data_IF_478381863993
#
_entry.id   IF_478381863993
#
_cell.length_a   1.000
_cell.length_b   1.000
_cell.length_c   1.000
_cell.angle_alpha   90.00
_cell.angle_beta   90.00
_cell.angle_gamma   90.00
#
_symmetry.space_group_name_H-M   'P 1'
#
loop_
_entity.id
_entity.type
_entity.pdbx_description
1 polymer ?
#
# COMPACT_ATOMS: atom_id res chain seq x y z
N UNK A 1 7.83 19.46 -21.17
CA UNK A 1 9.37 18.71 -21.27
C UNK A 1 9.72 18.06 -20.09
N UNK A 2 9.54 16.64 -19.52
CA UNK A 2 9.75 15.93 -18.04
C UNK A 2 11.33 15.43 -18.65
N UNK A 3 11.91 15.77 -17.30
CA UNK A 3 13.27 15.61 -16.81
C UNK A 3 13.03 14.01 -16.57
N UNK A 4 12.99 13.41 -17.71
CA UNK A 4 13.65 11.70 -16.54
C UNK A 4 15.12 11.98 -16.12
N UNK A 5 15.10 11.73 -15.22
CA UNK A 5 15.75 11.20 -14.31
C UNK A 5 16.43 9.90 -14.61
N UNK A 6 17.75 10.31 -15.34
CA UNK A 6 18.29 8.66 -16.15
C UNK A 6 18.85 8.29 -14.92
N UNK A 7 18.86 7.98 -13.28
CA UNK A 7 19.91 7.98 -12.42
C UNK A 7 18.77 7.14 -11.59
N UNK A 8 17.29 7.13 -11.70
CA UNK A 8 16.32 5.66 -11.33
C UNK A 8 15.64 5.35 -12.03
N UNK A 9 17.06 4.58 -13.24
CA UNK A 9 16.25 3.31 -13.99
C UNK A 9 16.89 1.68 -13.63
N UNK A 10 17.50 1.85 -12.48
CA UNK A 10 17.96 0.76 -11.99
C UNK A 10 16.85 -0.10 -10.99
N UNK A 11 16.58 -1.34 -11.88
CA UNK A 11 16.05 -2.63 -10.78
C UNK A 11 17.02 -2.88 -9.70
N UNK A 12 16.04 -2.02 -8.67
CA UNK A 12 17.17 -2.61 -7.15
C UNK A 12 15.87 -2.46 -6.61
N UNK A 13 15.84 -4.24 -5.65
CA UNK A 13 14.83 -4.28 -4.84
C UNK A 13 15.23 -4.22 -2.92
N UNK A 14 14.28 -2.76 -2.68
CA UNK A 14 14.58 -2.60 -1.14
C UNK A 14 13.73 -3.43 -0.67
N UNK A 15 14.59 -4.60 0.26
CA UNK A 15 13.73 -4.89 1.47
C UNK A 15 13.65 -4.46 2.35
N UNK A 16 12.94 -3.38 2.88
CA UNK A 16 12.40 -2.47 3.91
C UNK A 16 12.18 -3.55 5.12
N UNK A 17 13.31 -4.05 6.28
CA UNK A 17 12.56 -5.34 7.59
C UNK A 17 11.93 -3.67 8.53
N UNK A 18 11.75 -3.89 9.92
CA UNK A 18 11.41 -2.79 10.55
C UNK A 18 10.22 -1.72 10.35
N UNK A 19 9.84 -1.75 9.19
CA UNK A 19 8.51 -0.90 8.78
C UNK A 19 7.51 -0.83 10.23
N UNK A 20 7.14 0.34 10.18
CA UNK A 20 6.36 0.73 11.72
C UNK A 20 6.68 0.95 12.57
N UNK A 21 6.27 0.46 13.68
CA UNK A 21 6.21 0.54 15.16
C UNK A 21 7.28 -0.59 15.62
N UNK A 22 8.34 -0.25 15.65
CA UNK A 22 9.55 -1.47 16.11
C UNK A 22 9.43 -1.86 17.73
N UNK A 23 8.44 -1.23 18.93
CA UNK A 23 8.76 -1.75 20.10
C UNK A 23 9.98 -1.14 20.37
N UNK A 24 10.46 -1.69 21.77
CA UNK A 24 10.97 -1.26 22.71
C UNK A 24 12.34 -0.53 22.20
N UNK A 25 12.74 -0.56 20.95
CA UNK A 25 13.66 0.13 20.51
C UNK A 25 13.92 1.83 20.19
N UNK A 26 12.98 2.05 21.05
CA UNK A 26 11.92 3.46 20.78
C UNK A 26 12.13 4.58 19.68
N UNK A 27 12.15 5.99 19.87
CA UNK A 27 11.57 6.89 18.60
C UNK A 27 12.92 6.87 17.81
N UNK A 28 14.31 6.50 17.90
CA UNK A 28 15.24 6.64 16.98
C UNK A 28 15.19 5.82 15.91
N UNK A 29 14.26 4.33 16.28
CA UNK A 29 14.42 3.26 15.60
C UNK A 29 13.07 2.78 14.76
N UNK A 30 11.99 4.06 14.73
CA UNK A 30 11.14 3.82 14.06
C UNK A 30 10.90 4.08 12.75
N UNK A 31 10.26 2.88 11.96
CA UNK A 31 10.35 2.53 10.89
C UNK A 31 8.83 3.61 9.97
N UNK A 32 8.94 4.66 10.74
CA UNK A 32 7.48 5.55 10.83
C UNK A 32 7.37 6.15 9.33
N UNK A 33 8.29 6.09 8.40
CA UNK A 33 8.01 7.76 7.24
C UNK A 33 8.68 6.98 6.03
N UNK A 34 8.61 5.49 5.67
CA UNK A 34 9.40 5.31 4.89
C UNK A 34 8.35 5.15 3.30
N UNK A 35 7.20 5.06 4.23
CA UNK A 35 6.10 5.37 2.84
C UNK A 35 6.05 7.01 2.02
N UNK A 36 6.11 7.94 3.59
CA UNK A 36 6.02 9.45 3.22
C UNK A 36 7.22 9.92 2.58
N UNK A 37 8.86 9.11 2.65
CA UNK A 37 9.41 9.91 1.60
C UNK A 37 10.26 8.89 0.32
N UNK A 38 9.48 7.86 0.31
CA UNK A 38 9.78 7.31 -0.61
C UNK A 38 8.35 7.39 -1.85
N UNK A 39 7.35 7.59 -1.73
CA UNK A 39 6.21 7.61 -2.58
C UNK A 39 6.66 9.25 -3.65
N UNK A 40 7.35 10.14 -2.49
CA UNK A 40 7.60 11.10 -4.05
C UNK A 40 8.67 11.13 -4.74
N UNK A 41 9.58 9.81 -4.77
CA UNK A 41 10.61 9.58 -5.53
C UNK A 41 9.71 8.96 -6.94
N UNK A 42 10.09 9.55 -7.72
CA UNK A 42 8.96 9.24 -9.35
C UNK A 42 10.09 7.77 -9.83
N UNK A 43 9.09 7.03 -10.97
CA UNK A 43 9.48 5.71 -10.92
C UNK A 43 9.74 4.60 -10.19
N UNK A 44 9.42 4.74 -8.60
CA UNK A 44 9.48 3.79 -7.19
C UNK A 44 7.95 2.95 -7.03
N UNK A 45 8.34 1.86 -7.24
CA UNK A 45 7.07 0.47 -6.71
C UNK A 45 7.54 0.77 -5.43
N UNK A 46 6.02 0.52 -4.46
CA UNK A 46 5.72 0.39 -3.24
C UNK A 46 5.34 -0.26 -2.70
N UNK A 47 5.40 -1.72 -1.83
CA UNK A 47 4.53 -2.69 -1.39
C UNK A 47 4.79 -2.97 -0.32
N UNK A 48 3.52 -3.16 0.35
CA UNK A 48 3.06 -3.43 1.71
C UNK A 48 2.44 -5.03 1.91
N UNK A 49 3.11 -6.20 2.18
CA UNK A 49 1.89 -6.97 2.04
C UNK A 49 1.51 -7.08 3.35
N UNK A 50 0.29 -7.81 3.35
CA UNK A 50 -0.74 -8.21 4.35
C UNK A 50 -0.23 -9.23 5.20
N UNK A 51 0.53 -10.12 4.31
CA UNK A 51 0.58 -11.34 5.58
C UNK A 51 2.33 -11.76 4.81
N UNK A 52 2.69 -13.42 5.24
CA UNK A 52 3.96 -13.42 4.68
C UNK A 52 3.93 -14.25 3.30
N UNK A 53 2.66 -14.68 2.96
CA UNK A 53 2.15 -15.29 1.64
C UNK A 53 2.67 -14.08 0.56
N UNK A 54 1.82 -13.13 0.76
CA UNK A 54 2.22 -11.47 -0.03
C UNK A 54 3.52 -11.15 0.09
N UNK A 55 4.04 -11.05 1.15
CA UNK A 55 5.35 -10.87 1.16
C UNK A 55 6.02 -11.45 0.70
N UNK A 56 6.58 -13.10 0.10
CA UNK A 56 7.03 -13.87 -0.54
C UNK A 56 6.62 -13.05 -1.80
N UNK A 57 4.92 -12.94 -2.50
CA UNK A 57 4.67 -12.84 -3.61
C UNK A 57 5.29 -11.59 -3.80
N UNK A 58 5.37 -10.49 -3.33
CA UNK A 58 5.45 -8.89 -3.63
C UNK A 58 7.35 -9.05 -3.53
N UNK A 59 8.26 -10.15 -2.79
CA UNK A 59 9.68 -9.96 -2.93
C UNK A 59 9.84 -10.48 -4.57
N UNK A 60 9.17 -11.64 -4.43
CA UNK A 60 9.14 -12.23 -6.01
C UNK A 60 8.74 -11.16 -7.20
N UNK A 61 7.99 -10.27 -7.01
CA UNK A 61 7.38 -9.49 -8.07
C UNK A 61 8.04 -8.05 -8.35
N UNK A 62 8.84 -7.79 -6.99
CA UNK A 62 10.08 -6.64 -6.73
C UNK A 62 11.48 -7.34 -7.20
N UNK A 63 11.30 -8.58 -7.38
CA UNK A 63 13.16 -9.45 -7.71
C UNK A 63 13.04 -9.10 -9.61
N UNK A 64 11.46 -9.38 -9.64
CA UNK A 64 11.28 -9.75 -11.30
C UNK A 64 11.02 -8.51 -11.88
N UNK A 65 10.78 -7.30 -11.24
CA UNK A 65 10.56 -5.95 -12.07
C UNK A 65 11.88 -5.16 -12.43
N UNK A 66 11.97 -4.92 -13.79
CA UNK A 66 12.90 -4.90 -14.65
C UNK A 66 13.11 -3.52 -15.06
N UNK A 67 11.84 -2.39 -14.41
CA UNK A 67 11.78 -1.32 -15.29
C UNK A 67 11.67 -0.24 -14.27
N UNK A 68 12.29 -0.34 -12.64
CA UNK A 68 12.58 0.67 -12.19
C UNK A 68 12.65 0.04 -10.66
N UNK A 69 13.06 0.95 -10.02
CA UNK A 69 13.02 0.46 -8.42
C UNK A 69 11.67 -0.21 -7.99
N UNK A 70 11.99 -0.72 -6.68
CA UNK A 70 10.74 -1.61 -5.82
C UNK A 70 11.14 -1.29 -4.72
N UNK A 71 10.13 -1.37 -3.61
CA UNK A 71 10.29 -1.17 -2.13
C UNK A 71 9.10 -1.99 -1.62
N UNK A 72 10.18 -3.04 -1.15
CA UNK A 72 8.90 -4.27 0.09
C UNK A 72 9.41 -3.99 1.33
N UNK A 73 8.21 -3.54 2.18
CA UNK A 73 8.36 -3.12 3.35
C UNK A 73 7.17 -4.30 4.47
N UNK A 74 8.50 -4.74 5.43
CA UNK A 74 7.27 -5.50 6.27
C UNK A 74 7.86 -5.03 7.84
N UNK A 75 7.07 -5.49 8.57
CA UNK A 75 7.05 -4.97 10.33
C UNK A 75 8.28 -5.91 11.05
N UNK A 76 8.93 -5.28 12.45
CA UNK A 76 9.04 -6.72 12.87
C UNK A 76 7.87 -7.43 13.46
N UNK A 77 7.96 -8.16 13.75
CA UNK A 77 6.87 -9.71 14.11
C UNK A 77 6.73 -10.75 13.27
N UNK A 78 5.74 -11.65 14.30
CA UNK A 78 5.94 -12.54 13.11
C UNK A 78 4.81 -13.12 12.23
N UNK A 79 4.94 -13.38 11.39
CA UNK A 79 3.82 -13.97 10.69
C UNK A 79 2.68 -14.25 11.00
N UNK A 80 1.39 -14.32 10.26
CA UNK A 80 0.13 -14.80 10.52
C UNK A 80 0.17 -16.27 10.53
N UNK A 81 0.89 -16.74 9.63
CA UNK A 81 0.62 -18.62 9.83
C UNK A 81 -0.51 -19.14 8.51
N UNK A 82 -0.85 -18.04 7.27
CA UNK A 82 -1.34 -18.55 6.00
C UNK A 82 -0.49 -19.74 5.57
N UNK A 83 -1.68 -20.01 4.66
CA UNK A 83 -0.66 -21.08 3.38
C UNK A 83 -0.10 -20.44 2.26
N UNK A 84 1.37 -20.55 2.26
CA UNK A 84 1.94 -20.87 1.37
C UNK A 84 1.80 -21.06 0.06
N UNK A 85 1.23 -19.99 -1.09
CA UNK A 85 1.50 -20.30 -2.73
C UNK A 85 2.35 -20.73 -3.21
N UNK A 86 2.43 -21.05 -4.09
CA UNK A 86 3.47 -20.79 -5.63
C UNK A 86 3.96 -19.41 -5.70
N UNK A 87 5.14 -19.08 -6.01
CA UNK A 87 5.39 -17.95 -6.11
C UNK A 87 4.78 -17.19 -7.76
N UNK A 88 4.29 -16.34 -7.74
CA UNK A 88 3.27 -15.62 -9.07
C UNK A 88 3.91 -14.31 -9.04
N UNK A 89 4.20 -13.16 -10.13
CA UNK A 89 3.92 -11.98 -9.85
C UNK A 89 2.34 -11.64 -10.19
N UNK A 90 2.38 -10.67 -8.85
CA UNK A 90 1.51 -9.47 -8.80
C UNK A 90 1.54 -8.74 -9.59
N UNK A 91 0.13 -8.35 -10.43
CA UNK A 91 -0.17 -6.93 -10.93
C UNK A 91 0.40 -6.16 -10.23
N UNK A 92 1.23 -5.23 -11.11
CA UNK A 92 2.09 -3.73 -10.11
C UNK A 92 0.36 -3.18 -9.96
N UNK A 93 0.19 -2.64 -8.97
CA UNK A 93 -0.45 -1.29 -8.63
C UNK A 93 -1.84 -1.91 -8.53
N UNK A 94 -2.08 -3.25 -8.35
CA UNK A 94 -3.35 -3.67 -7.91
C UNK A 94 -3.82 -4.60 -6.75
N UNK A 95 -5.25 -3.73 -5.83
CA UNK A 95 -5.46 -4.13 -4.58
C UNK A 95 -6.49 -5.22 -5.42
N UNK A 96 -6.78 -5.94 -3.60
CA UNK A 96 -7.74 -7.42 -3.97
C UNK A 96 -8.98 -6.79 -3.05
N UNK A 97 -9.68 -6.52 -3.42
CA UNK A 97 -11.34 -6.68 -2.43
C UNK A 97 -11.14 -7.97 -1.39
N UNK A 98 -11.13 -7.72 0.02
CA UNK A 98 -11.06 -9.15 0.53
C UNK A 98 -12.68 -9.60 1.20
N UNK A 99 -13.19 -8.25 1.66
CA UNK A 99 -14.88 -8.32 1.92
C UNK A 99 -15.46 -7.45 1.19
N UNK A 100 -16.76 -7.24 0.69
CA UNK A 100 -18.06 -6.70 0.73
C UNK A 100 -18.64 -6.05 1.93
N UNK A 101 -18.83 -5.07 2.21
CA UNK A 101 -19.68 -4.63 3.25
C UNK A 101 -20.42 -3.28 2.20
N UNK A 102 -21.24 -2.35 3.35
CA UNK A 102 -22.15 -1.37 3.32
C UNK A 102 -21.63 -0.03 3.81
N UNK A 103 -21.81 1.17 3.02
CA UNK A 103 -21.54 2.41 3.65
C UNK A 103 -19.95 2.75 3.65
N UNK A 104 -18.81 2.44 4.12
CA UNK A 104 -17.89 2.32 4.33
C UNK A 104 -16.74 1.41 3.91
N UNK A 105 -15.75 1.62 3.11
CA UNK A 105 -14.77 1.02 2.22
C UNK A 105 -13.80 0.87 3.20
N UNK A 106 -13.04 0.56 3.87
CA UNK A 106 -11.77 0.15 5.17
C UNK A 106 -10.46 -0.16 4.06
N UNK A 107 -9.44 0.63 3.19
CA UNK A 107 -8.18 0.63 2.72
C UNK A 107 -7.06 0.51 3.50
N UNK A 108 -6.91 -1.33 3.46
CA UNK A 108 -5.79 -1.16 4.26
C UNK A 108 -4.57 -1.53 3.53
N UNK A 109 -3.01 -0.99 3.94
CA UNK A 109 -1.86 -1.04 3.82
C UNK A 109 -0.86 -1.64 4.70
N UNK A 110 -0.42 -2.75 4.26
CA UNK A 110 0.28 -3.58 5.40
C UNK A 110 -0.33 -4.51 6.13
N UNK A 111 0.50 -4.65 7.24
CA UNK A 111 0.41 -5.71 8.27
C UNK A 111 -0.82 -5.69 9.62
N UNK A 112 -1.53 -4.56 9.45
CA UNK A 112 -2.90 -4.22 10.05
C UNK A 112 -3.90 -4.46 9.82
N UNK A 113 -3.80 -5.51 8.49
CA UNK A 113 -4.85 -6.19 8.33
C UNK A 113 -6.02 -7.20 8.98
N UNK A 114 -5.11 -7.49 9.85
CA UNK A 114 -6.18 -8.54 10.83
C UNK A 114 -7.11 -7.66 11.75
N UNK A 115 -6.49 -6.36 12.29
CA UNK A 115 -7.31 -5.59 13.05
C UNK A 115 -8.05 -5.00 12.20
N UNK A 116 -7.79 -4.68 10.82
CA UNK A 116 -8.75 -3.94 9.74
C UNK A 116 -9.91 -4.69 9.26
N UNK A 117 -9.80 -5.95 9.60
CA UNK A 117 -10.72 -7.54 9.32
C UNK A 117 -11.55 -6.96 10.29
N UNK A 118 -11.06 -7.44 11.79
CA UNK A 118 -12.36 -7.01 12.57
C UNK A 118 -13.19 -5.77 12.90
N UNK A 119 -12.52 -4.99 12.20
CA UNK A 119 -13.43 -3.26 12.01
C UNK A 119 -14.46 -3.64 11.06
N UNK A 120 -13.71 -4.34 9.98
CA UNK A 120 -15.02 -4.55 8.40
C UNK A 120 -15.81 -5.48 8.97
N UNK A 121 -15.51 -6.45 10.00
CA UNK A 121 -16.72 -7.26 10.21
C UNK A 121 -18.08 -6.10 11.05
N UNK A 122 -17.24 -5.79 12.41
CA UNK A 122 -18.20 -5.19 13.49
C UNK A 122 -18.90 -4.06 12.57
N UNK A 123 -18.37 -3.21 11.64
CA UNK A 123 -19.14 -2.17 10.98
C UNK A 123 -19.76 -2.51 9.71
N UNK A 124 -20.15 -3.91 9.62
CA UNK A 124 -20.45 -4.42 8.11
C UNK A 124 -19.85 -3.78 6.79
N UNK A 125 -18.46 -3.42 6.99
CA UNK A 125 -17.38 -2.60 6.08
C UNK A 125 -16.73 -3.31 4.97
N UNK A 126 -16.78 -2.28 3.41
CA UNK A 126 -15.84 -3.07 2.45
C UNK A 126 -14.74 -2.90 3.10
N UNK A 127 -13.64 -4.34 2.98
CA UNK A 127 -12.30 -4.60 2.96
C UNK A 127 -11.64 -4.34 1.83
N UNK A 128 -10.50 -3.59 1.65
CA UNK A 128 -9.73 -3.94 0.23
C UNK A 128 -7.89 -3.98 1.04
N UNK A 129 -7.22 -4.92 0.71
CA UNK A 129 -5.58 -4.87 0.79
C UNK A 129 -5.44 -4.50 -0.46
N UNK A 130 -5.22 -3.11 0.19
CA UNK A 130 -4.46 -1.74 -1.37
C UNK A 130 -3.14 -2.46 -2.18
N UNK A 131 -2.21 -3.70 -1.39
CA UNK A 131 -0.95 -4.01 -1.38
C UNK A 131 -0.10 -3.04 -2.09
N UNK A 132 -0.47 -2.23 -3.03
CA UNK A 132 0.79 -1.31 -3.64
C UNK A 132 0.43 0.26 -3.11
N UNK A 133 1.43 0.77 -1.94
CA UNK A 133 1.61 2.48 -2.07
C UNK A 133 1.75 3.27 -2.79
N UNK A 134 2.63 2.71 -4.24
CA UNK A 134 2.94 3.36 -5.18
C UNK A 134 3.08 2.21 -6.29
N UNK A 135 2.73 2.24 -7.40
CA UNK A 135 1.29 2.77 -7.59
C UNK A 135 0.05 2.62 -7.26
N UNK A 136 -0.99 3.75 -7.16
CA UNK A 136 -2.19 3.10 -6.23
C UNK A 136 -3.46 2.49 -7.28
N UNK A 137 -3.86 1.86 -6.85
CA UNK A 137 -4.82 0.99 -7.86
C UNK A 137 -6.35 2.32 -7.36
N UNK A 138 -5.77 3.56 -9.03
CA UNK A 138 -6.99 4.28 -9.25
C UNK A 138 -8.32 4.34 -9.44
N UNK A 139 -8.54 2.84 -10.21
CA UNK A 139 -9.82 2.63 -10.79
C UNK A 139 -10.25 2.08 -9.26
N UNK A 140 -9.76 0.89 -8.67
CA UNK A 140 -10.50 0.33 -7.33
C UNK A 140 -10.72 1.61 -6.23
N UNK A 141 -9.91 2.71 -6.19
CA UNK A 141 -9.56 3.78 -5.38
C UNK A 141 -11.21 4.01 -5.56
N UNK A 142 -11.43 4.88 -7.09
CA UNK A 142 -12.46 5.34 -7.86
C UNK A 142 -13.90 4.62 -7.36
N UNK A 143 -13.82 3.56 -7.68
CA UNK A 143 -15.00 2.41 -7.52
C UNK A 143 -15.45 2.28 -5.92
N UNK A 144 -14.45 2.38 -5.14
CA UNK A 144 -14.99 2.67 -3.55
C UNK A 144 -15.69 3.49 -3.28
N UNK A 145 -15.19 4.58 -3.52
CA UNK A 145 -15.54 6.21 -3.08
C UNK A 145 -16.90 6.77 -4.13
N UNK A 146 -17.21 5.85 -5.05
CA UNK A 146 -18.29 6.05 -6.00
C UNK A 146 -19.94 4.87 -5.13
N UNK A 147 -18.66 3.73 -4.70
CA UNK A 147 -19.70 2.98 -4.30
C UNK A 147 -20.27 3.09 -2.52
N UNK A 148 -19.58 3.75 -2.20
CA UNK A 148 -19.74 4.09 -0.12
C UNK A 148 -19.57 5.81 -0.21
N UNK A 149 -19.97 5.77 1.35
CA UNK A 149 -20.33 6.94 1.87
C UNK A 149 -19.14 7.51 2.31
N UNK A 150 -17.98 6.92 2.93
CA UNK A 150 -16.92 7.05 3.11
C UNK A 150 -15.48 5.89 2.96
N UNK A 151 -14.26 6.88 2.99
CA UNK A 151 -13.35 5.98 3.10
C UNK A 151 -12.88 5.78 3.94
N UNK A 152 -11.86 4.79 5.02
CA UNK A 152 -11.15 4.73 5.60
C UNK A 152 -9.90 4.07 5.59
N UNK A 153 -8.42 4.78 5.60
CA UNK A 153 -7.30 4.38 5.12
C UNK A 153 -6.45 3.88 6.54
N UNK A 154 -5.95 2.86 6.50
CA UNK A 154 -5.52 2.26 7.59
C UNK A 154 -3.85 2.09 7.26
N UNK A 155 -2.78 2.75 7.42
CA UNK A 155 -1.47 2.52 7.45
C UNK A 155 -0.73 2.36 8.88
N UNK A 156 0.18 2.00 8.65
CA UNK A 156 1.30 1.54 9.83
C UNK A 156 3.11 2.57 9.62
N UNK A 157 2.39 4.03 9.49
CA UNK A 157 3.29 5.27 8.69
C UNK A 157 2.20 6.11 9.08
N UNK A 158 3.39 7.07 9.12
CA UNK A 158 2.40 8.78 9.53
C UNK A 158 1.93 8.90 8.40
N UNK A 159 0.49 9.74 8.94
CA UNK A 159 -0.43 10.07 8.38
C UNK A 159 -0.10 10.99 6.77
N UNK A 160 0.71 11.93 8.07
CA UNK A 160 1.18 12.94 6.71
C UNK A 160 2.19 12.22 5.48
N UNK A 161 2.19 12.39 4.31
CA UNK A 161 2.61 12.38 3.12
C UNK A 161 2.68 10.57 2.91
N UNK A 162 2.07 9.72 3.74
CA UNK A 162 1.92 8.52 3.87
C UNK A 162 0.96 8.01 3.03
N UNK A 163 0.57 6.43 2.86
CA UNK A 163 -0.80 5.99 1.66
C UNK A 163 -1.88 6.73 1.67
N UNK A 164 -2.77 7.32 2.91
CA UNK A 164 -3.53 7.51 2.91
C UNK A 164 -3.57 8.88 2.34
N UNK A 165 -2.66 9.80 2.33
CA UNK A 165 -2.67 10.79 1.61
C UNK A 165 -2.56 10.81 0.17
N UNK A 166 -2.00 9.87 -0.44
CA UNK A 166 -2.11 9.22 -1.84
C UNK A 166 -3.40 9.24 -2.32
N UNK A 167 -4.23 8.17 -1.85
CA UNK A 167 -5.75 8.27 -1.75
C UNK A 167 -6.35 9.71 -2.33
N UNK A 168 -5.78 10.40 -1.27
CA UNK A 168 -6.70 11.90 -1.06
C UNK A 168 -6.28 12.41 -2.59
N UNK A 169 -4.79 12.80 -2.97
CA UNK A 169 -4.40 12.87 -3.96
C UNK A 169 -5.05 12.21 -5.54
N UNK A 170 -5.18 10.99 -5.39
CA UNK A 170 -6.13 10.23 -6.45
C UNK A 170 -7.63 10.70 -6.36
N UNK A 171 -8.24 11.04 -5.75
CA UNK A 171 -9.90 11.67 -5.17
C UNK A 171 -9.78 13.13 -5.42
N UNK A 172 -8.74 13.83 -5.09
CA UNK A 172 -8.42 15.39 -5.20
C UNK A 172 -8.37 15.57 -7.44
N UNK A 173 -7.39 14.58 -7.61
CA UNK A 173 -7.38 15.03 -9.19
C UNK A 173 -8.25 14.14 -10.22
N UNK A 174 -8.83 13.13 -9.41
CA UNK A 174 -10.37 13.35 -10.22
C UNK A 174 -11.32 13.81 -10.17
N UNK A 175 -11.61 14.85 -8.75
CA UNK A 175 -12.76 15.39 -9.40
C UNK A 175 -12.44 16.97 -10.13
N UNK A 176 -10.72 17.30 -9.95
CA UNK A 176 -10.26 18.31 -10.76
C UNK A 176 -10.69 18.11 -12.70
N UNK A 177 -9.96 16.87 -12.65
CA UNK A 177 -10.42 16.60 -14.33
C UNK A 177 -12.01 16.43 -14.87
N UNK A 178 -12.94 16.29 -13.68
CA UNK A 178 -14.58 16.52 -13.80
C UNK A 178 -14.60 17.64 -14.09
N UNK A 179 -14.42 18.93 -13.44
CA UNK A 179 -14.57 20.03 -13.62
C UNK A 179 -13.62 20.60 -14.02
N UNK A 180 -13.32 20.46 -15.45
CA UNK A 180 -12.15 21.56 -15.77
C UNK A 180 -12.40 22.99 -15.44
N UNK A 181 -11.65 23.76 -15.36
CA UNK A 181 -11.86 25.67 -15.35
C UNK A 181 -11.98 25.84 -16.50
#
# INVERSE_FOLDING_TARGET
>A
MTWRFKSLDRPVLFAIDRAGIVGADGQTHQGAFDLSYLRCIPEMVIMTPSDENECRQMLYTGYHYNDGPSAVRYPRGNAVGVELTPLEKLPIGKGIVKRRGEKLAILNFGTLMPEAAKVAESLNATLVDMRFVKPLDEALILEMAASHEALVTVEENAIMGGAGSGVNEVLMAAIVNQYPC
#
